data_IF_391865623376
#
_entry.id   IF_391865623376
#
_cell.length_a   1.000
_cell.length_b   1.000
_cell.length_c   1.000
_cell.angle_alpha   90.00
_cell.angle_beta   90.00
_cell.angle_gamma   90.00
#
_symmetry.space_group_name_H-M   'P 1'
#
loop_
_entity.id
_entity.type
_entity.pdbx_description
1 polymer ?
#
# COMPACT_ATOMS: atom_id res chain seq x y z
N UNK A 1 -12.81 -10.65 3.65
CA UNK A 1 -13.10 -9.43 3.97
C UNK A 1 -14.24 -8.95 4.21
N UNK A 2 -14.81 -8.59 5.66
CA UNK A 2 -16.24 -8.08 5.40
C UNK A 2 -16.40 -6.70 5.15
N UNK A 3 -17.17 -5.86 4.65
CA UNK A 3 -18.01 -4.73 4.25
C UNK A 3 -19.48 -4.36 5.53
N UNK A 4 -19.16 -3.11 6.22
CA UNK A 4 -20.37 -3.29 6.80
C UNK A 4 -20.48 -1.90 6.84
N UNK A 5 -21.58 -1.60 6.67
CA UNK A 5 -22.50 -0.28 6.82
C UNK A 5 -21.81 0.36 8.35
N UNK A 6 -22.18 1.29 8.24
CA UNK A 6 -21.87 2.59 10.03
C UNK A 6 -22.58 1.97 11.25
N UNK A 7 -23.98 0.82 10.62
CA UNK A 7 -24.47 0.46 12.21
C UNK A 7 -23.91 -0.48 12.54
N UNK A 8 -22.76 -0.94 12.07
CA UNK A 8 -22.21 -2.28 11.43
C UNK A 8 -22.99 -3.76 11.40
N UNK A 9 -23.98 -3.65 10.60
CA UNK A 9 -24.50 -4.74 9.71
C UNK A 9 -23.85 -4.81 8.50
N UNK A 10 -23.41 -6.20 8.04
CA UNK A 10 -22.86 -6.97 7.66
C UNK A 10 -23.71 -6.72 6.15
N UNK A 11 -22.61 -5.92 4.78
CA UNK A 11 -23.51 -5.64 3.56
C UNK A 11 -22.59 -6.30 2.57
N UNK A 12 -21.83 -6.84 2.73
CA UNK A 12 -21.09 -7.88 1.83
C UNK A 12 -19.71 -8.59 2.39
N UNK A 13 -19.65 -9.80 2.11
CA UNK A 13 -18.40 -10.76 2.39
C UNK A 13 -17.59 -11.10 0.78
N UNK A 14 -16.49 -10.84 1.02
CA UNK A 14 -15.80 -11.04 -0.27
C UNK A 14 -14.68 -12.20 0.02
N UNK A 15 -14.16 -13.44 -0.25
CA UNK A 15 -13.56 -14.36 -0.27
C UNK A 15 -13.20 -15.40 -0.90
N UNK A 16 -12.90 -14.57 -2.20
CA UNK A 16 -12.45 -14.77 -3.45
C UNK A 16 -11.23 -14.57 -3.91
N UNK A 17 -10.28 -13.90 -3.30
CA UNK A 17 -9.11 -13.57 -2.86
C UNK A 17 -8.29 -14.14 -2.62
N UNK A 18 -6.77 -14.14 -3.09
CA UNK A 18 -5.58 -14.90 -1.85
C UNK A 18 -5.44 -14.45 -1.21
N UNK A 19 -4.85 -15.08 0.60
CA UNK A 19 -5.04 -14.67 1.65
C UNK A 19 -3.71 -13.21 1.29
N UNK A 20 -3.48 -12.27 2.11
CA UNK A 20 -2.64 -11.76 2.42
C UNK A 20 -2.56 -10.95 3.66
N UNK A 21 -1.36 -10.44 4.17
CA UNK A 21 -1.05 -9.75 5.38
C UNK A 21 -1.28 -8.04 4.61
N UNK A 22 -1.59 -6.97 5.78
CA UNK A 22 -1.47 -5.77 5.75
C UNK A 22 -1.28 -5.15 6.66
N UNK A 23 -0.85 -3.89 6.83
CA UNK A 23 0.10 -2.87 8.00
C UNK A 23 -0.87 -1.83 7.51
N UNK A 24 -0.54 -1.00 6.62
CA UNK A 24 -1.42 0.13 6.41
C UNK A 24 -2.05 0.67 5.02
N UNK A 25 -3.57 1.37 4.89
CA UNK A 25 -4.47 1.31 4.12
C UNK A 25 -4.19 2.88 3.64
N UNK A 26 -3.98 3.04 2.47
CA UNK A 26 -4.05 4.15 1.77
C UNK A 26 -5.19 4.82 1.69
N UNK A 27 -6.45 4.55 1.07
CA UNK A 27 -7.55 5.22 0.97
C UNK A 27 -8.72 3.86 1.09
N UNK A 28 -9.75 4.51 1.32
CA UNK A 28 -11.16 3.46 0.93
C UNK A 28 -12.08 4.35 0.36
N UNK A 29 -13.35 3.96 -0.57
CA UNK A 29 -13.93 4.85 -0.96
C UNK A 29 -15.14 4.02 -1.62
N UNK A 30 -15.90 4.76 -2.22
CA UNK A 30 -16.87 4.39 -2.64
C UNK A 30 -17.21 4.27 -4.51
N UNK A 31 -17.66 3.71 -5.17
CA UNK A 31 -17.68 3.73 -6.51
C UNK A 31 -19.18 3.88 -7.11
N UNK A 32 -19.32 3.84 -8.45
CA UNK A 32 -20.65 3.33 -8.51
C UNK A 32 -21.27 1.87 -9.00
N UNK A 33 -20.08 0.72 -8.52
CA UNK A 33 -20.45 -0.48 -8.83
C UNK A 33 -19.76 -1.03 -7.01
N UNK A 34 -19.41 -0.49 -6.17
CA UNK A 34 -18.85 -1.06 -5.16
C UNK A 34 -17.67 -0.25 -4.35
N UNK A 35 -17.44 -0.80 -3.59
CA UNK A 35 -15.70 -0.27 -2.86
C UNK A 35 -14.50 -0.64 -2.81
N UNK A 36 -13.99 0.22 -3.26
CA UNK A 36 -12.05 0.32 -3.57
C UNK A 36 -11.61 0.19 -2.28
N UNK A 37 -10.77 -0.08 -1.93
CA UNK A 37 -9.78 -0.01 -0.83
C UNK A 37 -8.62 -0.33 -1.39
N UNK A 38 -7.44 1.01 -1.50
CA UNK A 38 -6.28 1.10 -2.01
C UNK A 38 -5.30 0.15 -0.45
N UNK A 39 -4.42 -0.85 -0.55
CA UNK A 39 -3.34 -1.13 0.54
C UNK A 39 -2.57 -1.21 0.03
N UNK A 40 -1.22 -1.34 1.48
CA UNK A 40 -0.88 -1.85 1.24
C UNK A 40 -0.16 -3.58 1.59
N UNK A 41 -0.25 -4.13 0.95
CA UNK A 41 -0.10 -6.29 1.40
C UNK A 41 1.39 -7.06 1.04
N UNK A 42 1.84 -7.49 2.03
CA UNK A 42 2.85 -8.61 1.93
C UNK A 42 1.99 -10.04 1.73
N UNK A 43 2.81 -10.77 1.69
CA UNK A 43 2.96 -12.38 1.13
C UNK A 43 2.56 -13.21 2.63
N UNK A 44 3.72 -12.68 3.21
CA UNK A 44 4.18 -12.81 4.54
C UNK A 44 3.90 -12.14 6.11
N UNK A 45 3.59 -12.64 7.00
CA UNK A 45 3.09 -11.65 7.74
C UNK A 45 4.67 -10.83 8.55
N UNK A 46 4.38 -9.45 8.07
CA UNK A 46 5.26 -8.46 8.53
C UNK A 46 6.00 -8.12 9.38
N UNK A 47 5.35 -8.73 10.54
CA UNK A 47 5.39 -8.57 12.38
C UNK A 47 6.12 -9.83 12.54
N UNK A 48 6.03 -11.47 12.21
CA UNK A 48 6.64 -12.65 12.66
C UNK A 48 7.68 -12.60 12.82
N UNK A 49 8.65 -12.28 13.27
CA UNK A 49 10.03 -12.40 13.56
C UNK A 49 10.88 -12.55 12.12
N UNK A 50 10.39 -11.44 11.70
CA UNK A 50 10.20 -11.13 10.26
C UNK A 50 11.55 -10.42 10.19
N UNK A 51 12.39 -9.88 8.88
CA UNK A 51 13.56 -9.36 8.91
C UNK A 51 13.60 -7.57 9.04
N UNK A 52 12.07 -7.92 9.38
CA UNK A 52 11.48 -6.40 9.74
C UNK A 52 11.90 -6.11 11.38
N UNK A 53 11.40 -6.88 12.18
CA UNK A 53 11.81 -6.71 14.05
C UNK A 53 13.02 -7.50 14.08
N UNK A 54 13.96 -7.80 13.60
CA UNK A 54 15.21 -8.49 13.75
C UNK A 54 16.05 -7.75 13.55
N UNK A 55 16.62 -7.34 14.43
CA UNK A 55 18.22 -6.00 14.61
C UNK A 55 19.04 -6.57 14.26
N UNK A 56 19.26 -7.77 14.08
CA UNK A 56 20.27 -8.14 13.45
C UNK A 56 20.35 -8.52 11.83
N UNK A 57 19.49 -8.72 11.19
CA UNK A 57 19.10 -8.44 9.62
C UNK A 57 19.07 -6.89 9.29
N UNK A 58 19.17 -5.69 10.19
CA UNK A 58 19.53 -4.38 10.00
C UNK A 58 20.44 -3.87 10.22
N UNK A 59 21.72 -4.45 10.88
CA UNK A 59 22.99 -4.31 10.91
C UNK A 59 23.84 -4.75 9.82
N UNK A 60 23.45 -6.28 9.28
CA UNK A 60 24.12 -6.79 8.16
C UNK A 60 22.99 -5.86 6.81
N UNK A 61 24.29 -4.99 5.62
CA UNK A 61 24.17 -4.48 5.22
C UNK A 61 23.46 -5.65 3.63
N UNK A 62 24.44 -6.68 3.35
CA UNK A 62 23.53 -7.78 2.40
C UNK A 62 22.65 -8.29 3.04
N UNK A 63 22.00 -8.99 4.03
CA UNK A 63 21.18 -9.45 4.49
C UNK A 63 20.16 -8.87 4.46
N UNK A 64 19.92 -7.37 4.90
CA UNK A 64 19.11 -6.39 4.61
C UNK A 64 18.64 -6.29 3.37
N UNK A 65 19.45 -5.89 2.10
CA UNK A 65 19.43 -5.63 1.07
C UNK A 65 18.92 -6.47 0.31
N UNK A 66 18.95 -7.56 0.57
CA UNK A 66 18.54 -9.28 0.22
C UNK A 66 16.90 -9.23 0.62
N UNK A 67 16.63 -8.75 1.42
CA UNK A 67 15.41 -8.75 1.99
C UNK A 67 14.06 -9.06 0.92
N UNK A 68 13.57 -10.78 1.14
CA UNK A 68 12.35 -10.82 0.08
C UNK A 68 11.05 -10.06 0.30
N UNK A 69 10.89 -10.02 1.75
CA UNK A 69 9.67 -9.49 2.10
C UNK A 69 9.42 -7.96 1.70
N UNK A 70 8.49 -7.47 0.45
CA UNK A 70 8.72 -6.25 0.04
C UNK A 70 6.74 -5.67 0.17
N UNK A 71 6.77 -4.76 0.83
CA UNK A 71 5.21 -4.14 0.68
C UNK A 71 4.60 -3.99 -0.67
N UNK A 72 4.13 -4.59 -1.16
CA UNK A 72 3.01 -4.16 -2.47
C UNK A 72 2.03 -3.39 -2.42
N UNK A 73 1.91 -2.27 -3.45
CA UNK A 73 0.74 -1.64 -3.38
C UNK A 73 -0.40 -2.27 -4.50
N UNK A 74 -1.65 -2.65 -3.29
CA UNK A 74 -2.91 -3.35 -4.39
C UNK A 74 -3.99 -2.77 -4.54
N UNK A 75 -4.88 -2.38 -5.37
CA UNK A 75 -6.43 -2.11 -5.67
C UNK A 75 -6.99 -3.15 -5.20
N UNK A 76 -7.90 -3.06 -4.37
CA UNK A 76 -9.05 -4.26 -4.29
C UNK A 76 -10.50 -3.20 -4.51
N UNK A 77 -11.50 -3.75 -5.72
CA UNK A 77 -12.40 -3.56 -5.59
C UNK A 77 -13.64 -4.83 -5.21
N UNK A 78 -14.74 -4.31 -4.59
CA UNK A 78 -15.26 -5.25 -4.12
C UNK A 78 -16.48 -4.85 -4.62
N UNK A 79 -17.07 -5.67 -5.57
CA UNK A 79 -18.28 -5.34 -6.32
C UNK A 79 -19.25 -5.74 -5.62
N UNK A 80 -20.47 -4.84 -5.44
CA UNK A 80 -21.77 -4.82 -4.84
C UNK A 80 -22.69 -4.78 -5.77
N UNK A 81 -22.65 -4.56 -6.78
CA UNK A 81 -23.79 -4.55 -7.82
C UNK A 81 -23.21 -5.13 -9.17
N UNK A 82 -24.00 -4.87 -9.91
CA UNK A 82 -23.83 -5.36 -11.35
C UNK A 82 -23.65 -6.74 -12.01
N UNK A 83 -23.33 -7.33 -12.95
CA UNK A 83 -22.97 -8.79 -13.23
C UNK A 83 -21.46 -9.01 -12.22
N UNK A 84 -20.73 -8.70 -12.19
CA UNK A 84 -19.55 -9.26 -11.14
C UNK A 84 -19.49 -9.22 -9.57
N UNK A 85 -21.50 -8.41 -9.25
CA UNK A 85 -21.74 -9.02 -7.90
C UNK A 85 -21.13 -9.95 -6.91
N UNK A 86 -20.24 -9.74 -5.80
CA UNK A 86 -19.72 -10.51 -5.06
C UNK A 86 -18.31 -11.07 -5.53
N UNK A 87 -17.89 -10.54 -6.45
CA UNK A 87 -16.59 -11.05 -6.68
C UNK A 87 -15.67 -9.56 -6.12
N UNK A 88 -14.26 -9.97 -6.52
CA UNK A 88 -13.34 -8.72 -6.32
C UNK A 88 -12.43 -8.76 -7.55
N UNK A 89 -12.31 -7.52 -7.83
CA UNK A 89 -10.90 -7.12 -8.86
C UNK A 89 -9.67 -6.58 -7.74
N UNK A 90 -8.50 -7.52 -8.28
CA UNK A 90 -6.98 -7.26 -7.65
C UNK A 90 -6.48 -6.87 -8.84
N UNK A 91 -5.55 -5.81 -8.28
CA UNK A 91 -4.48 -5.08 -9.22
C UNK A 91 -3.52 -4.59 -8.35
N UNK A 92 -2.06 -4.49 -8.71
CA UNK A 92 -0.88 -4.50 -8.33
C UNK A 92 -0.44 -3.15 -8.96
N UNK A 93 -0.12 -2.19 -8.41
CA UNK A 93 0.08 -0.39 -9.27
C UNK A 93 1.11 -0.03 -8.45
N UNK A 94 2.62 -0.67 -8.41
CA UNK A 94 3.91 -0.29 -7.36
C UNK A 94 4.54 -0.71 -8.87
N UNK A 95 5.90 0.38 -8.78
CA UNK A 95 7.26 -0.68 -9.12
C UNK A 95 7.98 -2.11 -8.24
N UNK A 96 7.89 -2.88 -9.24
CA UNK A 96 8.87 -4.12 -9.13
C UNK A 96 9.70 -3.98 -8.41
N UNK A 97 10.46 -4.51 -7.03
CA UNK A 97 11.16 -4.63 -6.43
C UNK A 97 11.50 -3.62 -5.63
N UNK A 98 10.57 -2.68 -5.78
CA UNK A 98 10.65 -1.47 -4.63
C UNK A 98 9.51 -1.74 -2.92
N UNK A 99 9.63 -1.01 -2.21
CA UNK A 99 8.60 -1.24 -1.66
C UNK A 99 8.02 0.03 -0.61
N UNK A 100 6.95 0.10 -0.87
CA UNK A 100 5.97 1.70 -0.37
C UNK A 100 5.22 1.22 1.07
N UNK A 101 5.34 2.22 1.88
CA UNK A 101 4.72 1.78 3.13
C UNK A 101 4.57 3.55 3.74
N UNK A 102 3.68 3.54 4.41
CA UNK A 102 3.73 5.00 5.27
C UNK A 102 2.68 5.78 4.73
N UNK A 103 1.53 5.32 4.30
CA UNK A 103 1.33 6.27 3.22
C UNK A 103 0.03 7.12 3.27
N UNK A 104 0.03 8.27 3.16
CA UNK A 104 -0.93 9.67 2.68
C UNK A 104 -1.22 9.73 1.75
N UNK A 105 -2.92 10.50 1.59
CA UNK A 105 -3.59 11.13 0.98
C UNK A 105 -3.58 12.76 1.84
N UNK A 106 -4.13 13.26 0.85
CA UNK A 106 -4.77 14.64 1.24
C UNK A 106 -6.04 14.39 2.03
N UNK A 107 -6.19 14.93 3.17
CA UNK A 107 -6.94 14.27 3.99
C UNK A 107 -8.55 14.45 3.75
N UNK A 108 -8.48 15.54 3.12
CA UNK A 108 -9.69 15.94 2.50
C UNK A 108 -10.28 15.32 1.56
N UNK A 109 -9.44 14.15 0.58
CA UNK A 109 -10.05 12.96 -0.07
C UNK A 109 -9.83 11.85 0.83
N UNK A 110 -9.83 11.55 2.12
CA UNK A 110 -10.07 10.26 2.81
C UNK A 110 -11.30 9.96 2.91
N UNK A 111 -11.48 8.82 2.36
CA UNK A 111 -12.54 8.05 1.96
C UNK A 111 -13.57 8.52 0.74
N UNK A 112 -13.28 9.38 0.06
CA UNK A 112 -13.45 9.53 -1.02
C UNK A 112 -12.22 9.43 -2.19
N UNK A 113 -12.86 9.43 -3.79
CA UNK A 113 -12.07 9.13 -4.85
C UNK A 113 -10.97 10.28 -4.99
N UNK A 114 -9.29 9.67 -5.02
CA UNK A 114 -8.71 10.72 -5.19
C UNK A 114 -7.72 10.08 -6.83
N UNK A 115 -6.49 10.80 -6.45
CA UNK A 115 -5.57 10.43 -7.52
C UNK A 115 -4.77 10.91 -6.81
N UNK A 116 -4.40 10.85 -5.91
CA UNK A 116 -2.42 11.19 -5.48
C UNK A 116 -2.68 10.81 -3.68
N UNK A 117 -1.53 9.98 -3.72
CA UNK A 117 -1.16 9.32 -2.73
C UNK A 117 0.78 9.94 -2.26
N UNK A 118 1.00 9.97 -1.03
CA UNK A 118 2.44 10.04 -0.83
C UNK A 118 2.84 9.05 0.09
N UNK A 119 3.93 8.12 -0.03
CA UNK A 119 4.58 6.69 0.59
C UNK A 119 6.12 7.19 0.78
N UNK A 120 6.69 6.61 1.60
CA UNK A 120 7.79 6.21 2.07
C UNK A 120 8.46 5.38 1.03
N UNK A 121 9.52 4.99 0.32
CA UNK A 121 10.16 4.48 -0.80
C UNK A 121 11.30 3.78 -0.37
N UNK A 122 11.43 2.74 0.16
CA UNK A 122 12.84 1.69 0.02
C UNK A 122 12.98 0.94 -1.64
N UNK A 123 14.47 0.48 -1.66
CA UNK A 123 14.67 0.00 -2.56
C UNK A 123 14.49 0.65 -3.90
N UNK A 124 14.86 2.16 -3.57
CA UNK A 124 14.35 3.10 -4.94
C UNK A 124 15.67 2.74 -5.82
N UNK A 125 16.49 2.67 -5.79
CA UNK A 125 18.12 1.81 -6.49
C UNK A 125 16.91 0.32 -7.05
N UNK A 126 16.23 -0.28 -6.57
CA UNK A 126 16.20 -1.65 -6.92
C UNK A 126 16.95 -2.30 -6.38
N UNK A 127 17.77 -2.31 -5.37
CA UNK A 127 19.14 -3.25 -4.97
C UNK A 127 19.28 -2.92 -3.54
N UNK A 128 19.53 -1.55 -2.71
CA UNK A 128 19.86 -0.84 -1.41
C UNK A 128 18.56 -0.70 -0.53
N UNK A 129 18.55 -1.17 1.01
CA UNK A 129 17.59 -1.13 1.76
C UNK A 129 17.14 0.23 1.93
N UNK A 130 18.43 0.86 2.01
CA UNK A 130 18.35 2.04 2.64
C UNK A 130 18.71 3.55 1.22
N UNK A 131 18.18 2.96 0.04
CA UNK A 131 17.96 3.67 -0.30
C UNK A 131 16.66 4.43 -0.88
N UNK A 132 16.43 5.56 -0.23
CA UNK A 132 14.98 5.89 -0.19
C UNK A 132 14.80 7.27 -0.44
N UNK A 133 13.52 7.26 -0.86
CA UNK A 133 12.64 8.47 -1.59
C UNK A 133 11.37 8.46 -0.76
N UNK A 134 11.00 10.05 -0.98
CA UNK A 134 9.51 10.04 -0.79
C UNK A 134 8.64 9.84 -2.28
N UNK A 135 7.14 9.30 -2.41
CA UNK A 135 7.05 8.92 -3.61
C UNK A 135 6.02 10.44 -3.68
N UNK A 136 5.67 10.91 -4.37
CA UNK A 136 4.26 11.08 -4.88
C UNK A 136 4.00 10.73 -6.14
N UNK A 137 2.66 9.58 -6.21
CA UNK A 137 1.98 9.35 -6.99
C UNK A 137 1.01 9.51 -7.68
N UNK A 138 0.54 10.04 -8.60
CA UNK A 138 -0.70 10.71 -9.39
C UNK A 138 -1.00 9.59 -10.10
N UNK A 139 -2.25 8.24 -9.66
CA UNK A 139 -2.17 7.51 -10.42
C UNK A 139 -3.48 7.53 -11.27
N UNK A 140 -3.91 8.57 -11.39
CA UNK A 140 -4.31 9.41 -12.32
C UNK A 140 -4.06 9.22 -13.74
N UNK A 141 -2.63 10.20 -13.73
CA UNK A 141 -1.58 10.29 -14.48
C UNK A 141 -0.68 9.21 -14.63
N UNK A 142 -0.85 8.09 -14.58
CA UNK A 142 0.14 7.29 -14.00
C UNK A 142 1.55 8.62 -13.60
N UNK A 143 1.94 9.01 -12.79
CA UNK A 143 3.12 9.88 -13.24
C UNK A 143 3.77 9.34 -11.59
N UNK A 144 4.74 9.31 -11.47
CA UNK A 144 5.63 9.10 -10.30
C UNK A 144 6.65 10.32 -10.07
N UNK A 145 7.14 11.56 -8.95
CA UNK A 145 7.67 12.28 -8.52
C UNK A 145 8.29 12.15 -7.05
N UNK A 146 9.61 12.01 -7.21
CA UNK A 146 10.51 11.55 -6.10
C UNK A 146 11.32 12.81 -5.39
N UNK A 147 11.10 12.94 -4.02
CA UNK A 147 12.60 13.57 -3.32
C UNK A 147 13.27 12.73 -2.66
N UNK A 148 14.58 12.83 -3.31
CA UNK A 148 15.54 11.94 -2.78
C UNK A 148 16.89 12.98 -2.38
N UNK A 149 17.78 12.54 -1.62
CA UNK A 149 19.10 12.87 -1.21
C UNK A 149 19.87 11.88 -0.79
N UNK A 150 21.14 11.94 -1.42
CA UNK A 150 22.19 11.22 -0.87
C UNK A 150 22.29 10.77 0.63
N UNK A 151 22.39 9.92 1.51
CA UNK A 151 22.80 9.95 2.53
C UNK A 151 21.24 10.07 3.66
N UNK A 152 20.55 10.10 3.26
CA UNK A 152 19.18 10.61 3.83
C UNK A 152 17.67 9.95 4.03
N UNK A 153 17.18 9.53 5.06
CA UNK A 153 16.50 8.79 5.41
C UNK A 153 14.95 9.40 5.74
N UNK A 154 14.19 9.64 4.96
CA UNK A 154 12.80 9.92 5.09
C UNK A 154 11.78 8.52 6.07
N UNK A 155 11.15 9.45 7.41
CA UNK A 155 10.07 8.85 7.87
C UNK A 155 8.73 8.87 6.87
N UNK A 156 7.85 8.57 7.52
CA UNK A 156 6.27 8.97 7.06
C UNK A 156 6.20 10.38 6.54
N UNK A 157 5.90 10.88 5.23
CA UNK A 157 5.22 11.97 4.91
C UNK A 157 4.20 12.21 5.56
N UNK A 158 3.87 14.14 5.25
CA UNK A 158 2.38 14.35 6.16
C UNK A 158 2.05 15.32 5.45
N UNK A 159 0.77 15.42 4.40
CA UNK A 159 0.32 15.97 3.30
C UNK A 159 -0.04 17.61 4.56
N UNK A 160 -0.23 19.05 4.33
CA UNK A 160 -0.57 19.79 4.37
C UNK A 160 -1.69 20.16 3.47
N UNK A 161 -2.59 20.68 3.32
CA UNK A 161 -3.40 21.39 2.39
C UNK A 161 -3.34 23.55 2.46
#
# INVERSE_FOLDING_TARGET
VHIMDYTGAIVGVFDDMQPFYHTHIINSFENGTGVTLDVGVYDTVPFEKSPALVTSLFVDKTARDSAPNRCTVRRLHFHMSGASKGTTTVEDFQNQGRALDFFKVNMARSGLPYCIYYAVEWWHDGVSYANMAILKHDMCKGTRTYWKRPNTYPGEPFFVS
#
